data_IF_100808793247
#
_entry.id   IF_100808793247
#
_cell.length_a   1.000
_cell.length_b   1.000
_cell.length_c   1.000
_cell.angle_alpha   90.00
_cell.angle_beta   90.00
_cell.angle_gamma   90.00
#
_symmetry.space_group_name_H-M   'P 1'
#
loop_
_entity.id
_entity.type
_entity.pdbx_description
1 polymer ?
#
# COMPACT_ATOMS: atom_id res chain seq x y z
N UNK A 1 -36.49 21.87 -19.01
CA UNK A 1 -36.81 20.52 -19.88
C UNK A 1 -35.69 19.49 -19.99
N UNK A 2 -36.05 18.19 -19.37
CA UNK A 2 -35.12 17.36 -19.57
C UNK A 2 -35.57 16.22 -20.46
N UNK A 3 -34.51 15.82 -21.19
CA UNK A 3 -34.41 14.50 -22.00
C UNK A 3 -33.14 14.44 -22.91
N UNK A 4 -32.47 13.17 -22.59
CA UNK A 4 -33.22 12.15 -23.42
C UNK A 4 -32.47 10.95 -22.46
N UNK A 5 -32.99 10.10 -22.34
CA UNK A 5 -32.99 8.31 -22.13
C UNK A 5 -32.42 7.84 -23.12
N UNK A 6 -32.05 6.67 -23.10
CA UNK A 6 -32.13 5.21 -23.97
C UNK A 6 -31.10 4.97 -24.95
N UNK A 7 -29.57 4.08 -24.84
CA UNK A 7 -29.77 3.46 -25.07
C UNK A 7 -29.32 1.90 -24.46
N UNK A 8 -30.49 1.41 -24.18
CA UNK A 8 -30.19 -0.35 -23.70
C UNK A 8 -30.02 -0.93 -25.36
N UNK A 9 -29.31 -1.72 -25.26
CA UNK A 9 -28.72 -2.41 -26.77
C UNK A 9 -28.64 -3.83 -25.86
N UNK A 10 -29.04 -4.77 -25.38
CA UNK A 10 -29.08 -6.21 -24.88
C UNK A 10 -28.75 -7.33 -26.29
N UNK A 11 -28.05 -8.28 -25.73
CA UNK A 11 -27.83 -9.72 -26.46
C UNK A 11 -26.83 -10.57 -27.30
N UNK A 12 -26.24 -11.26 -26.20
CA UNK A 12 -25.98 -13.00 -26.33
C UNK A 12 -25.49 -12.60 -27.61
N UNK A 13 -24.27 -13.73 -27.63
CA UNK A 13 -24.12 -15.31 -28.18
C UNK A 13 -22.44 -15.84 -28.18
N UNK A 14 -22.47 -17.00 -28.08
CA UNK A 14 -22.99 -18.20 -27.34
C UNK A 14 -21.90 -19.01 -26.79
N UNK A 15 -22.35 -19.90 -25.82
CA UNK A 15 -21.23 -20.47 -25.23
C UNK A 15 -20.83 -22.36 -26.50
N UNK A 16 -19.62 -22.20 -26.66
CA UNK A 16 -19.36 -23.10 -27.26
C UNK A 16 -19.11 -24.60 -26.37
N UNK A 17 -20.06 -25.25 -26.74
CA UNK A 17 -19.49 -27.01 -26.05
C UNK A 17 -18.85 -27.59 -27.08
N UNK A 18 -17.73 -28.04 -26.29
CA UNK A 18 -17.01 -29.27 -26.37
C UNK A 18 -16.79 -30.60 -27.99
N UNK A 19 -16.03 -30.63 -28.60
CA UNK A 19 -15.33 -31.49 -29.79
C UNK A 19 -13.93 -32.18 -29.17
N UNK A 20 -13.75 -32.72 -28.54
CA UNK A 20 -12.55 -34.17 -28.34
C UNK A 20 -12.32 -34.90 -29.63
N UNK A 21 -10.79 -34.91 -29.58
CA UNK A 21 -9.70 -36.01 -30.54
C UNK A 21 -9.47 -35.16 -32.17
N UNK A 22 -7.69 -36.12 -31.46
CA UNK A 22 -7.13 -36.36 -32.58
C UNK A 22 -5.84 -35.59 -32.24
N UNK A 23 -4.65 -36.57 -31.26
CA UNK A 23 -3.27 -36.63 -31.57
C UNK A 23 -2.75 -37.02 -32.84
N UNK A 24 -1.76 -36.12 -33.41
CA UNK A 24 -0.11 -36.92 -34.21
C UNK A 24 0.39 -35.63 -34.54
N UNK A 25 1.72 -35.52 -34.39
CA UNK A 25 3.05 -35.01 -34.81
C UNK A 25 3.13 -33.76 -34.40
N UNK A 26 4.34 -33.58 -33.23
CA UNK A 26 5.61 -32.97 -33.60
C UNK A 26 6.10 -31.96 -34.51
N UNK A 27 6.16 -30.76 -33.81
CA UNK A 27 7.61 -30.30 -34.34
C UNK A 27 6.99 -29.11 -33.51
N UNK A 28 9.17 -29.32 -32.38
CA UNK A 28 8.65 -27.77 -31.58
C UNK A 28 9.49 -26.97 -32.22
N UNK A 29 9.26 -25.40 -32.34
CA UNK A 29 10.06 -24.52 -32.21
C UNK A 29 9.42 -23.53 -31.28
N UNK A 30 9.72 -24.08 -29.61
CA UNK A 30 10.11 -22.58 -28.68
C UNK A 30 11.41 -22.49 -28.75
N UNK A 31 11.63 -21.46 -28.87
CA UNK A 31 12.64 -20.44 -28.67
C UNK A 31 12.16 -19.82 -26.81
N UNK A 32 12.75 -20.48 -26.53
CA UNK A 32 13.10 -19.29 -25.12
C UNK A 32 13.36 -18.44 -25.55
N UNK A 33 13.12 -17.27 -25.45
CA UNK A 33 14.13 -15.68 -24.95
C UNK A 33 14.02 -15.62 -23.49
N UNK A 34 14.92 -16.57 -22.96
CA UNK A 34 15.60 -16.07 -21.47
C UNK A 34 16.08 -15.60 -21.33
N UNK A 35 15.20 -13.95 -20.87
CA UNK A 35 15.97 -13.17 -21.23
C UNK A 35 15.97 -13.30 -19.62
N UNK A 36 17.14 -13.40 -19.00
CA UNK A 36 17.34 -13.28 -17.39
C UNK A 36 16.82 -11.59 -17.04
N UNK A 37 15.49 -11.68 -16.31
CA UNK A 37 15.14 -10.23 -16.18
C UNK A 37 15.50 -10.52 -13.92
N UNK A 38 16.70 -10.02 -14.38
CA UNK A 38 17.46 -9.72 -13.07
C UNK A 38 16.89 -8.57 -12.67
N UNK A 39 15.20 -8.95 -11.88
CA UNK A 39 14.47 -8.31 -10.70
C UNK A 39 15.55 -7.71 -9.77
N UNK A 40 16.55 -7.25 -10.33
CA UNK A 40 17.65 -6.50 -8.87
C UNK A 40 16.21 -5.73 -8.03
N UNK A 41 16.69 -6.26 -6.85
CA UNK A 41 15.44 -6.19 -6.11
C UNK A 41 16.12 -5.01 -5.22
N UNK A 42 15.83 -3.91 -5.90
CA UNK A 42 16.62 -2.37 -4.95
C UNK A 42 16.25 -2.62 -3.86
N UNK A 43 17.48 -2.73 -3.38
CA UNK A 43 17.73 -2.91 -2.21
C UNK A 43 16.88 -1.61 -0.99
N UNK A 44 16.05 -2.14 -0.23
CA UNK A 44 14.62 -1.97 0.41
C UNK A 44 15.01 -0.22 0.54
N UNK A 45 14.20 0.49 -0.10
CA UNK A 45 14.41 1.95 -0.09
C UNK A 45 14.29 2.37 1.39
N UNK A 46 15.58 2.88 1.99
CA UNK A 46 15.72 3.34 3.29
C UNK A 46 14.41 4.01 3.91
N UNK A 47 13.77 3.68 4.40
CA UNK A 47 12.46 4.42 5.31
C UNK A 47 12.95 5.54 5.96
N UNK A 48 12.59 6.86 5.97
CA UNK A 48 13.24 8.02 6.67
C UNK A 48 12.14 7.84 8.21
N UNK A 49 13.19 6.96 9.18
CA UNK A 49 11.67 6.64 10.61
C UNK A 49 12.26 8.07 11.54
N UNK A 50 12.55 8.94 11.37
CA UNK A 50 12.85 9.99 12.16
C UNK A 50 13.24 11.42 11.51
N UNK A 51 11.88 12.39 12.15
CA UNK A 51 11.72 13.77 11.88
C UNK A 51 13.43 14.37 11.35
N UNK A 52 14.42 14.19 12.88
CA UNK A 52 15.77 14.78 12.31
C UNK A 52 16.52 14.51 10.89
N UNK A 53 16.42 13.61 10.46
CA UNK A 53 16.63 12.83 8.93
C UNK A 53 15.76 13.77 7.70
N UNK A 54 14.96 14.74 7.90
CA UNK A 54 13.91 15.26 6.78
C UNK A 54 14.56 16.39 6.90
N UNK A 55 14.95 17.32 5.74
CA UNK A 55 15.58 18.62 5.21
C UNK A 55 15.39 19.23 5.56
N UNK A 56 14.37 19.51 4.99
CA UNK A 56 12.87 20.41 4.77
C UNK A 56 12.11 20.71 5.85
N UNK A 57 12.30 20.15 7.32
CA UNK A 57 11.94 20.47 8.17
C UNK A 57 12.55 20.79 9.57
N UNK A 58 12.68 22.05 9.64
CA UNK A 58 13.45 22.64 11.04
C UNK A 58 12.51 22.63 12.45
N UNK A 59 13.10 22.56 13.75
CA UNK A 59 12.57 22.34 15.29
C UNK A 59 12.08 23.52 15.17
N UNK A 60 12.08 24.32 14.53
CA UNK A 60 11.09 25.59 14.37
C UNK A 60 9.97 25.93 14.34
N UNK A 61 9.58 24.77 13.04
CA UNK A 61 8.20 24.64 12.24
C UNK A 61 7.25 24.37 13.35
N UNK A 62 5.85 25.24 12.61
CA UNK A 62 4.77 24.61 13.71
C UNK A 62 4.73 23.33 13.67
N UNK A 63 4.88 22.36 12.40
CA UNK A 63 4.58 21.28 12.11
C UNK A 63 5.56 20.36 12.53
N UNK A 64 6.50 20.82 13.19
CA UNK A 64 7.88 19.72 14.01
C UNK A 64 7.05 18.85 14.80
N UNK A 65 6.45 19.01 15.58
CA UNK A 65 5.58 18.44 17.02
C UNK A 65 4.73 17.21 16.33
N UNK A 66 3.71 17.59 15.61
CA UNK A 66 2.94 17.04 14.76
C UNK A 66 3.61 15.55 14.06
N UNK A 67 4.90 15.94 13.35
CA UNK A 67 5.35 15.18 12.26
C UNK A 67 6.18 14.67 13.67
N UNK A 68 7.11 14.67 14.31
CA UNK A 68 7.59 14.11 15.64
C UNK A 68 7.22 12.52 15.86
N UNK A 69 5.55 13.26 16.28
CA UNK A 69 4.34 12.37 16.51
C UNK A 69 4.15 11.29 15.29
N UNK A 70 3.70 11.85 14.57
CA UNK A 70 3.30 10.79 13.62
C UNK A 70 4.50 10.16 12.80
N UNK A 71 5.76 10.07 12.87
CA UNK A 71 6.86 9.62 12.27
C UNK A 71 7.26 8.50 13.24
N UNK A 72 7.54 9.22 14.31
CA UNK A 72 8.34 8.40 15.63
C UNK A 72 7.54 7.78 16.78
N UNK A 73 6.09 8.29 17.15
CA UNK A 73 5.70 7.73 18.02
C UNK A 73 4.43 6.69 17.28
N UNK A 74 3.83 6.89 16.36
CA UNK A 74 2.93 5.99 15.85
C UNK A 74 3.16 5.01 14.26
N UNK A 75 4.43 5.58 13.84
CA UNK A 75 4.99 5.10 12.74
C UNK A 75 3.83 5.18 11.79
N UNK A 76 3.30 6.38 10.98
CA UNK A 76 2.01 6.26 10.29
C UNK A 76 2.19 6.78 9.57
N UNK A 77 3.09 8.15 9.19
CA UNK A 77 4.01 8.72 8.48
C UNK A 77 5.38 8.77 7.97
N UNK A 78 5.47 8.82 7.01
CA UNK A 78 7.15 8.56 6.30
C UNK A 78 7.64 9.80 5.38
N UNK A 79 8.97 10.29 5.57
CA UNK A 79 10.00 11.06 4.63
C UNK A 79 9.71 10.40 2.93
N UNK A 80 10.09 11.37 1.98
CA UNK A 80 10.17 10.53 0.50
C UNK A 80 11.41 10.29 1.06
N UNK A 81 12.37 9.16 0.02
CA UNK A 81 13.34 8.38 0.30
C UNK A 81 14.72 9.57 -0.54
N UNK A 82 14.26 10.82 -0.89
CA UNK A 82 14.96 11.94 -0.73
C UNK A 82 15.09 12.84 0.53
N UNK A 83 15.04 12.41 1.76
CA UNK A 83 15.21 12.19 2.93
C UNK A 83 14.00 13.85 3.23
N UNK A 84 13.16 13.80 2.31
CA UNK A 84 12.11 15.21 2.29
C UNK A 84 11.11 14.68 3.01
N UNK A 85 10.01 15.91 3.65
CA UNK A 85 8.94 15.52 4.04
C UNK A 85 7.58 16.35 2.82
N UNK A 86 7.66 17.44 2.36
CA UNK A 86 7.38 18.37 1.00
C UNK A 86 6.12 18.80 1.52
N UNK A 87 6.40 19.48 2.64
CA UNK A 87 5.39 19.74 3.45
C UNK A 87 4.56 21.55 2.83
N UNK A 88 5.79 22.25 1.88
CA UNK A 88 5.46 22.95 1.20
C UNK A 88 4.04 23.01 0.24
N UNK A 89 4.36 22.19 -0.48
CA UNK A 89 3.83 20.98 -1.83
C UNK A 89 1.99 21.43 -1.62
N UNK A 90 1.42 21.34 -2.19
CA UNK A 90 -0.02 21.22 -2.55
C UNK A 90 -0.22 19.77 -2.73
N UNK A 91 -1.00 19.20 -1.78
CA UNK A 91 -1.76 17.59 -1.44
C UNK A 91 -3.08 17.64 -2.27
N UNK A 92 -3.40 16.84 -2.89
CA UNK A 92 -4.51 16.24 -3.46
C UNK A 92 -5.58 15.65 -2.37
N UNK A 93 -6.76 15.79 -2.14
CA UNK A 93 -7.95 15.19 -1.93
C UNK A 93 -7.49 13.85 -1.67
N UNK A 94 -6.94 13.08 -2.54
CA UNK A 94 -6.58 11.77 -2.76
C UNK A 94 -5.82 11.07 -1.70
N UNK A 95 -4.84 11.91 -2.01
CA UNK A 95 -3.22 11.58 -1.45
C UNK A 95 -3.26 11.54 0.26
N UNK A 96 -3.75 12.78 0.81
CA UNK A 96 -4.41 13.01 2.00
C UNK A 96 -5.73 12.03 2.72
N UNK A 97 -6.59 11.25 1.84
CA UNK A 97 -7.57 10.31 2.21
C UNK A 97 -6.79 8.97 2.43
N UNK A 98 -5.87 8.86 1.38
CA UNK A 98 -4.72 7.77 1.52
C UNK A 98 -4.11 7.53 2.58
N UNK A 99 -3.13 8.49 2.92
CA UNK A 99 -2.43 8.77 3.78
C UNK A 99 -3.27 8.84 5.53
N UNK A 100 -4.65 9.33 5.29
CA UNK A 100 -5.01 8.90 6.79
C UNK A 100 -5.49 7.53 6.91
N UNK A 101 -6.08 6.90 5.76
CA UNK A 101 -6.25 5.38 5.71
C UNK A 101 -5.39 4.66 6.10
N UNK A 102 -4.03 4.53 5.42
CA UNK A 102 -2.69 4.33 5.92
C UNK A 102 -2.45 4.35 7.90
N UNK A 103 -2.53 5.65 7.97
CA UNK A 103 -2.44 5.85 9.94
C UNK A 103 -2.80 5.51 10.47
N UNK A 104 -4.62 5.45 10.29
CA UNK A 104 -5.40 5.07 10.81
C UNK A 104 -5.15 3.06 11.16
N UNK A 105 -5.09 2.83 10.25
CA UNK A 105 -4.49 1.59 9.74
C UNK A 105 -3.17 1.04 10.98
N UNK A 106 -2.39 1.83 10.72
CA UNK A 106 -1.38 1.73 11.58
C UNK A 106 -1.80 2.12 13.53
N UNK A 107 -2.61 2.65 13.86
CA UNK A 107 -3.21 3.04 14.86
C UNK A 107 -4.00 1.99 15.56
N UNK A 108 -4.69 1.16 14.74
CA UNK A 108 -5.82 0.09 15.07
C UNK A 108 -4.44 -1.27 15.35
N UNK A 109 -3.72 -1.62 14.78
CA UNK A 109 -2.80 -2.29 14.99
C UNK A 109 -2.17 -2.49 16.85
N UNK A 110 -1.57 -1.03 16.89
CA UNK A 110 -1.16 -0.51 17.68
C UNK A 110 -1.60 -1.07 19.32
N UNK A 111 -3.21 -0.48 18.83
CA UNK A 111 -4.07 -0.66 19.93
C UNK A 111 -4.61 -2.15 20.19
N UNK A 112 -4.60 -2.59 19.18
CA UNK A 112 -4.61 -4.17 19.24
C UNK A 112 -3.30 -5.08 20.10
N UNK A 113 -1.89 -4.48 19.22
CA UNK A 113 -0.73 -5.02 20.49
C UNK A 113 -0.59 -5.02 21.83
N UNK A 114 -1.48 -3.47 21.92
CA UNK A 114 -0.76 -3.11 23.60
C UNK A 114 -2.10 -3.77 24.00
N UNK A 115 -3.51 -4.23 23.50
CA UNK A 115 -4.18 -5.11 24.70
C UNK A 115 -3.35 -6.31 24.45
N UNK A 116 -2.95 -6.97 23.63
CA UNK A 116 -2.75 -8.29 23.78
C UNK A 116 -1.73 -8.54 24.75
N UNK A 117 -0.50 -7.49 25.52
CA UNK A 117 0.54 -7.41 26.35
C UNK A 117 -0.37 -7.38 27.87
N UNK A 118 -1.76 -7.09 27.56
CA UNK A 118 -2.42 -7.25 29.31
C UNK A 118 -2.27 -8.49 29.78
N UNK A 119 -2.38 -8.45 31.04
CA UNK A 119 -1.99 -9.51 31.94
C UNK A 119 -3.31 -10.61 32.06
N UNK A 120 -3.41 -11.64 31.43
CA UNK A 120 -4.65 -12.44 31.70
C UNK A 120 -4.84 -12.97 32.87
N UNK A 121 -5.92 -13.59 33.29
CA UNK A 121 -6.73 -14.01 34.31
C UNK A 121 -6.03 -15.53 34.39
N UNK A 122 -5.90 -16.17 33.32
CA UNK A 122 -4.85 -17.06 33.60
C UNK A 122 -3.54 -17.01 33.96
N UNK A 123 -2.62 -15.89 33.70
CA UNK A 123 -1.25 -15.54 34.36
C UNK A 123 -1.57 -15.70 35.93
N UNK A 124 -2.52 -15.12 36.40
CA UNK A 124 -2.45 -14.48 37.23
C UNK A 124 -2.98 -15.65 38.32
N UNK A 125 -3.47 -16.88 38.02
CA UNK A 125 -3.89 -18.26 38.39
C UNK A 125 -2.75 -18.94 38.85
N UNK A 126 -1.48 -18.94 38.35
CA UNK A 126 -0.13 -19.96 38.35
C UNK A 126 0.57 -18.82 39.55
N UNK A 127 0.18 -17.46 40.06
CA UNK A 127 0.81 -17.29 41.34
C UNK A 127 0.79 -17.97 42.33
#
# INVERSE_FOLDING_TARGET
MPTKTLLNRLLVTPVIVGASLGIRGMEAIASPLDLPLELEAEDGLEQVTSVSQLSDVEPTDWAFQALQSLVERYGCIAGYPDGTYRGNRAMTRYEFAAGLNACLDRVTELIAASTADLVTREDLALL
#
